data_IF_817503137229
#
_entry.id   IF_817503137229
#
_cell.length_a   1.000
_cell.length_b   1.000
_cell.length_c   1.000
_cell.angle_alpha   90.00
_cell.angle_beta   90.00
_cell.angle_gamma   90.00
#
_symmetry.space_group_name_H-M   'P 1'
#
loop_
_entity.id
_entity.type
_entity.pdbx_description
1 polymer ?
#
# COMPACT_ATOMS: atom_id res chain seq x y z
N UNK A 1 -7.26 24.56 -62.91
CA UNK A 1 -6.06 23.81 -63.23
C UNK A 1 -5.20 24.29 -62.17
N UNK A 2 -5.32 23.81 -61.09
CA UNK A 2 -4.13 23.62 -59.83
C UNK A 2 -3.43 21.90 -59.98
N UNK A 3 -2.35 22.19 -60.31
CA UNK A 3 -1.04 21.42 -59.65
C UNK A 3 -1.24 21.22 -58.24
N UNK A 4 -1.34 19.82 -57.69
CA UNK A 4 -1.13 19.63 -56.37
C UNK A 4 0.58 19.14 -56.06
N UNK A 5 0.84 19.64 -55.36
CA UNK A 5 2.58 18.80 -55.22
C UNK A 5 2.32 17.49 -54.49
N UNK A 6 2.82 16.47 -54.78
CA UNK A 6 2.91 15.42 -54.03
C UNK A 6 4.08 15.84 -52.34
N UNK A 7 3.06 15.62 -51.38
CA UNK A 7 4.10 16.02 -49.87
C UNK A 7 4.76 14.97 -49.86
N UNK A 8 6.22 14.72 -49.47
CA UNK A 8 7.22 13.89 -49.72
C UNK A 8 6.98 13.71 -48.11
N UNK A 9 6.49 12.59 -47.46
CA UNK A 9 6.60 11.96 -45.61
C UNK A 9 8.14 11.12 -46.24
N UNK A 10 8.99 12.08 -45.46
CA UNK A 10 10.49 11.48 -44.81
C UNK A 10 9.75 10.24 -43.88
N UNK A 11 10.32 9.85 -43.75
CA UNK A 11 10.24 8.14 -42.75
C UNK A 11 11.25 8.68 -41.68
N UNK A 12 10.24 8.52 -40.64
CA UNK A 12 10.52 8.63 -39.36
C UNK A 12 11.92 7.45 -38.55
N UNK A 13 12.97 7.89 -38.78
CA UNK A 13 14.13 6.76 -38.38
C UNK A 13 13.21 6.56 -37.00
N UNK A 14 12.56 5.54 -36.61
CA UNK A 14 12.41 5.34 -35.19
C UNK A 14 14.27 4.82 -34.66
N UNK A 15 14.76 5.42 -34.00
CA UNK A 15 16.22 4.73 -33.55
C UNK A 15 15.60 3.93 -32.35
N UNK A 16 14.68 2.86 -32.40
CA UNK A 16 14.49 1.95 -31.08
C UNK A 16 15.38 1.25 -30.48
N UNK A 17 16.74 2.15 -29.83
CA UNK A 17 17.75 1.54 -29.41
C UNK A 17 16.84 1.65 -27.91
N UNK A 18 17.13 0.82 -26.52
CA UNK A 18 17.00 0.54 -25.03
C UNK A 18 16.81 1.95 -24.32
N UNK A 19 15.70 2.42 -24.26
CA UNK A 19 16.22 3.29 -23.32
C UNK A 19 17.29 3.71 -22.45
N UNK A 20 17.90 4.75 -22.56
CA UNK A 20 19.23 5.10 -21.61
C UNK A 20 18.86 4.84 -20.21
N UNK A 21 19.44 3.85 -19.54
CA UNK A 21 19.41 3.05 -18.43
C UNK A 21 20.18 4.55 -16.90
N UNK A 22 19.39 4.43 -16.32
CA UNK A 22 19.35 6.23 -15.36
C UNK A 22 21.12 6.00 -14.53
N UNK A 23 21.80 4.65 -14.32
CA UNK A 23 22.74 4.59 -14.29
C UNK A 23 23.76 5.42 -15.94
N UNK A 24 23.04 5.41 -16.72
CA UNK A 24 24.29 5.73 -18.05
C UNK A 24 23.81 7.76 -17.78
N UNK A 25 21.99 7.59 -17.59
CA UNK A 25 22.20 9.66 -17.67
C UNK A 25 23.33 10.35 -16.93
N UNK A 26 22.77 9.94 -15.06
CA UNK A 26 23.78 9.78 -14.35
C UNK A 26 25.43 10.29 -14.86
N UNK A 27 25.94 9.24 -15.37
CA UNK A 27 27.26 9.36 -15.70
C UNK A 27 27.55 10.08 -16.71
N UNK A 28 26.54 9.79 -17.57
CA UNK A 28 26.96 10.92 -18.61
C UNK A 28 26.67 12.74 -18.11
N UNK A 29 25.72 12.64 -17.40
CA UNK A 29 25.05 13.88 -16.93
C UNK A 29 26.63 14.47 -16.27
N UNK A 30 27.04 13.67 -15.38
CA UNK A 30 27.93 14.02 -14.01
C UNK A 30 29.60 14.85 -14.84
N UNK A 31 29.74 13.29 -15.88
CA UNK A 31 31.13 13.32 -16.85
C UNK A 31 31.15 15.03 -17.85
N UNK A 32 29.72 15.46 -18.42
CA UNK A 32 29.24 16.75 -18.56
C UNK A 32 29.53 17.89 -17.83
N UNK A 33 29.14 17.65 -17.03
CA UNK A 33 29.54 18.55 -15.75
C UNK A 33 30.44 18.98 -15.45
N UNK A 34 31.59 17.76 -15.24
CA UNK A 34 32.83 17.67 -14.75
C UNK A 34 33.85 18.78 -15.99
N UNK A 35 33.34 18.18 -17.11
CA UNK A 35 34.12 18.23 -18.51
C UNK A 35 34.15 20.09 -18.30
N UNK A 36 32.82 20.28 -18.19
CA UNK A 36 32.31 21.85 -18.49
C UNK A 36 33.28 22.82 -17.33
N UNK A 37 33.05 22.02 -16.00
CA UNK A 37 33.73 23.16 -14.88
C UNK A 37 34.97 23.13 -15.14
N UNK A 38 35.84 21.70 -15.66
CA UNK A 38 37.41 21.89 -15.99
C UNK A 38 37.74 22.22 -16.85
N UNK A 39 36.73 22.68 -17.72
CA UNK A 39 37.42 23.54 -19.24
C UNK A 39 37.05 24.81 -18.46
N UNK A 40 36.09 25.53 -17.82
CA UNK A 40 36.08 27.18 -17.23
C UNK A 40 37.53 27.14 -16.55
N UNK A 41 37.92 26.33 -15.57
CA UNK A 41 38.66 26.76 -14.62
C UNK A 41 40.04 26.46 -15.66
N UNK A 42 40.64 25.76 -16.29
CA UNK A 42 41.40 26.08 -17.52
C UNK A 42 41.64 27.07 -18.11
N UNK A 43 40.92 27.41 -18.59
CA UNK A 43 40.16 28.31 -19.46
C UNK A 43 40.31 30.07 -18.23
N UNK A 44 40.24 29.87 -17.23
CA UNK A 44 40.82 31.35 -16.44
C UNK A 44 41.94 30.79 -16.19
N UNK A 45 42.69 30.01 -15.52
CA UNK A 45 43.77 29.78 -15.49
C UNK A 45 44.82 30.00 -16.56
N UNK A 46 44.17 29.39 -18.11
CA UNK A 46 45.38 30.08 -19.32
C UNK A 46 45.15 31.91 -18.97
N UNK A 47 44.26 31.97 -19.06
CA UNK A 47 43.67 33.84 -19.11
C UNK A 47 44.57 34.63 -18.08
N UNK A 48 44.99 33.93 -16.71
CA UNK A 48 45.89 34.51 -15.60
C UNK A 48 46.95 34.48 -15.92
N UNK A 49 47.39 33.37 -16.48
CA UNK A 49 49.16 33.33 -16.87
C UNK A 49 49.18 34.01 -17.62
N UNK A 50 48.28 33.91 -18.78
CA UNK A 50 48.73 34.72 -20.16
C UNK A 50 48.89 36.27 -19.63
N UNK A 51 47.80 36.87 -18.60
CA UNK A 51 47.77 38.43 -17.96
C UNK A 51 49.14 38.32 -17.33
N UNK A 52 49.15 37.89 -16.43
CA UNK A 52 50.52 37.84 -15.71
C UNK A 52 51.77 38.18 -16.32
N UNK A 53 52.38 36.66 -17.08
CA UNK A 53 53.19 36.99 -18.21
C UNK A 53 53.05 38.57 -19.22
N UNK A 54 51.71 39.14 -19.42
CA UNK A 54 52.02 40.09 -19.97
C UNK A 54 52.23 41.36 -19.07
N UNK A 55 51.22 41.48 -18.10
CA UNK A 55 51.83 42.14 -16.85
C UNK A 55 53.49 42.58 -16.28
N UNK A 56 54.01 41.32 -15.94
CA UNK A 56 55.64 41.15 -15.82
C UNK A 56 56.81 41.98 -16.63
N UNK A 57 55.69 42.27 -17.85
CA UNK A 57 56.89 42.46 -18.97
C UNK A 57 56.74 44.09 -18.74
N UNK A 58 55.27 44.71 -18.28
CA UNK A 58 55.26 46.44 -18.27
C UNK A 58 55.38 47.32 -17.21
N UNK A 59 55.29 46.17 -16.00
CA UNK A 59 55.91 46.64 -14.65
C UNK A 59 57.61 47.25 -14.83
N UNK A 60 58.27 45.82 -15.30
CA UNK A 60 59.67 45.89 -15.46
C UNK A 60 60.10 47.40 -16.11
N UNK A 61 59.24 47.09 -17.33
CA UNK A 61 59.44 48.42 -18.62
C UNK A 61 59.11 49.84 -18.11
N UNK A 62 57.96 49.81 -17.29
CA UNK A 62 57.92 51.01 -16.19
C UNK A 62 58.41 52.00 -15.49
N UNK A 63 59.22 50.91 -14.64
CA UNK A 63 60.20 50.95 -13.68
C UNK A 63 61.60 51.21 -14.13
N UNK A 64 61.93 50.81 -15.66
CA UNK A 64 63.06 51.05 -16.06
C UNK A 64 62.87 52.43 -16.62
N UNK A 65 61.97 52.67 -17.15
CA UNK A 65 61.56 53.88 -17.62
C UNK A 65 61.57 54.93 -16.53
N UNK A 66 61.28 54.79 -15.49
CA UNK A 66 61.46 55.82 -13.94
C UNK A 66 62.85 55.69 -13.33
N UNK A 67 63.79 54.83 -13.65
CA UNK A 67 64.94 55.01 -13.45
C UNK A 67 65.14 54.06 -12.25
N UNK A 68 64.34 53.48 -12.03
CA UNK A 68 64.52 52.71 -10.83
C UNK A 68 64.91 51.09 -10.46
N UNK A 69 65.05 50.81 -11.76
CA UNK A 69 65.91 49.89 -12.52
C UNK A 69 67.12 49.81 -13.15
N UNK A 70 68.25 49.31 -12.99
CA UNK A 70 69.03 49.32 -14.97
C UNK A 70 68.77 48.69 -15.98
N UNK A 71 69.23 49.56 -16.29
CA UNK A 71 69.64 49.01 -17.79
C UNK A 71 69.50 47.90 -18.04
N UNK A 72 68.82 46.81 -19.00
CA UNK A 72 68.69 45.90 -19.59
C UNK A 72 70.45 45.52 -20.07
N UNK A 73 70.83 44.60 -18.77
CA UNK A 73 72.19 43.88 -18.82
C UNK A 73 72.29 42.54 -19.00
N UNK A 74 72.48 41.74 -20.28
CA UNK A 74 72.81 41.00 -20.34
C UNK A 74 74.77 40.41 -20.21
N UNK A 75 74.90 39.57 -19.14
CA UNK A 75 76.15 39.07 -19.20
C UNK A 75 76.48 38.01 -20.20
N UNK A 76 77.44 38.72 -20.80
CA UNK A 76 78.17 37.66 -21.91
C UNK A 76 79.56 37.48 -22.24
N UNK A 77 80.08 36.45 -21.75
CA UNK A 77 81.53 36.01 -21.03
C UNK A 77 82.12 37.17 -20.03
N UNK A 78 81.04 37.33 -18.67
CA UNK A 78 81.18 37.99 -17.84
C UNK A 78 81.18 38.84 -18.22
N UNK A 79 80.99 40.21 -18.87
CA UNK A 79 80.88 40.99 -19.27
C UNK A 79 80.09 41.81 -19.14
N UNK A 80 79.57 42.92 -19.08
CA UNK A 80 77.98 43.46 -18.60
C UNK A 80 77.91 43.99 -19.98
N UNK A 81 76.90 43.42 -21.14
CA UNK A 81 76.48 44.02 -22.15
C UNK A 81 74.78 44.39 -22.10
N UNK A 82 75.17 46.17 -22.55
CA UNK A 82 73.90 47.00 -22.16
C UNK A 82 73.16 47.21 -23.90
N UNK A 83 72.30 46.23 -23.88
CA UNK A 83 71.38 45.82 -24.74
C UNK A 83 70.68 47.28 -25.65
N UNK A 84 71.13 48.17 -26.31
CA UNK A 84 70.54 49.38 -26.51
C UNK A 84 69.31 48.70 -27.66
N UNK A 85 68.07 49.88 -27.13
CA UNK A 85 66.46 49.94 -28.03
C UNK A 85 66.71 49.76 -29.24
N UNK A 86 66.10 48.83 -30.05
CA UNK A 86 66.12 49.08 -31.45
C UNK A 86 67.59 48.64 -32.27
N UNK A 87 68.82 48.12 -31.37
CA UNK A 87 69.86 47.15 -32.09
C UNK A 87 69.04 45.81 -32.41
N UNK A 88 69.75 45.37 -33.76
CA UNK A 88 69.14 43.87 -34.09
C UNK A 88 69.55 42.86 -32.82
N UNK A 89 70.48 42.77 -31.77
CA UNK A 89 70.64 42.02 -30.80
C UNK A 89 69.63 42.29 -29.63
N UNK A 90 69.27 43.43 -29.52
CA UNK A 90 67.71 43.93 -28.40
C UNK A 90 66.66 43.12 -29.21
N UNK A 91 66.56 43.19 -30.31
CA UNK A 91 65.06 43.04 -31.34
C UNK A 91 64.96 41.52 -31.94
N UNK A 92 66.37 40.79 -31.65
CA UNK A 92 66.42 39.12 -31.57
C UNK A 92 66.35 39.01 -30.13
N UNK A 93 66.93 39.21 -29.06
CA UNK A 93 66.49 38.84 -27.82
C UNK A 93 65.11 39.02 -27.54
N UNK A 94 64.24 39.98 -27.67
CA UNK A 94 62.55 40.29 -27.94
C UNK A 94 62.23 38.96 -29.01
N UNK A 95 62.60 38.70 -29.48
CA UNK A 95 62.14 37.43 -30.62
C UNK A 95 62.28 36.48 -29.88
N UNK A 96 63.18 36.21 -29.73
CA UNK A 96 63.53 35.09 -28.44
C UNK A 96 62.75 34.13 -27.26
N UNK A 97 62.87 35.75 -26.78
CA UNK A 97 61.61 35.94 -25.87
C UNK A 97 60.45 35.27 -25.92
N UNK A 98 59.55 35.67 -26.82
CA UNK A 98 58.29 36.32 -27.22
C UNK A 98 57.88 34.71 -27.91
N UNK A 99 59.16 34.01 -28.43
CA UNK A 99 59.07 32.27 -29.00
C UNK A 99 58.71 31.78 -27.96
N UNK A 100 59.54 31.93 -26.92
CA UNK A 100 60.23 31.06 -25.67
C UNK A 100 58.91 31.45 -25.17
N UNK A 101 58.09 32.11 -25.19
CA UNK A 101 56.62 32.65 -24.26
C UNK A 101 55.77 31.80 -24.93
N UNK A 102 55.59 32.06 -26.42
CA UNK A 102 54.84 31.11 -26.87
C UNK A 102 54.75 29.35 -27.00
N UNK A 103 55.94 29.03 -27.34
CA UNK A 103 56.39 27.70 -26.97
C UNK A 103 55.87 27.03 -25.18
N UNK A 104 56.07 28.25 -24.24
CA UNK A 104 55.66 27.91 -23.03
C UNK A 104 54.59 27.56 -22.76
N UNK A 105 53.24 28.57 -22.98
CA UNK A 105 52.21 28.80 -23.25
C UNK A 105 51.27 27.72 -24.15
N UNK A 106 51.81 27.40 -25.24
CA UNK A 106 51.26 25.93 -26.05
C UNK A 106 51.38 24.85 -25.33
N UNK A 107 52.92 24.77 -24.13
CA UNK A 107 53.38 23.49 -23.63
C UNK A 107 52.24 23.21 -22.73
N UNK A 108 51.61 24.39 -21.83
CA UNK A 108 51.21 24.83 -20.99
C UNK A 108 49.38 24.12 -21.02
N UNK A 109 48.94 24.53 -22.57
CA UNK A 109 47.93 23.97 -22.92
C UNK A 109 47.60 23.21 -22.96
N UNK A 110 48.65 22.25 -23.76
CA UNK A 110 48.69 20.52 -24.07
C UNK A 110 48.49 20.24 -22.77
N UNK A 111 49.41 20.50 -21.46
CA UNK A 111 49.18 19.51 -20.30
C UNK A 111 48.10 19.63 -19.56
N UNK A 112 47.49 20.77 -19.29
CA UNK A 112 46.28 21.00 -19.39
C UNK A 112 45.14 20.37 -20.02
N UNK A 113 44.96 20.09 -20.98
CA UNK A 113 44.34 19.04 -21.89
C UNK A 113 44.49 18.06 -21.86
N UNK A 114 45.46 17.07 -21.31
CA UNK A 114 45.95 16.01 -20.87
C UNK A 114 45.57 15.49 -19.75
N UNK A 115 45.42 16.61 -18.84
CA UNK A 115 45.56 16.69 -17.45
C UNK A 115 43.25 16.18 -17.26
N UNK A 116 43.01 17.65 -18.32
CA UNK A 116 41.61 17.43 -17.94
C UNK A 116 40.86 16.28 -18.54
N UNK A 117 41.79 15.62 -19.36
CA UNK A 117 40.87 14.10 -20.14
C UNK A 117 41.54 13.02 -19.50
N UNK A 118 42.48 13.21 -18.57
CA UNK A 118 43.04 12.00 -17.76
C UNK A 118 42.12 12.27 -16.09
N UNK A 119 41.48 13.53 -15.88
CA UNK A 119 40.94 13.18 -14.96
C UNK A 119 39.02 13.22 -15.25
N UNK A 120 38.52 13.61 -16.52
CA UNK A 120 37.52 13.02 -16.91
C UNK A 120 37.46 11.70 -17.14
N UNK A 121 38.15 11.09 -17.82
CA UNK A 121 38.08 9.57 -17.99
C UNK A 121 38.08 9.10 -16.33
N UNK A 122 38.99 9.37 -15.60
CA UNK A 122 38.59 9.04 -14.08
C UNK A 122 37.16 9.08 -13.58
N UNK A 123 36.76 10.35 -13.40
CA UNK A 123 35.37 11.04 -13.30
C UNK A 123 34.13 9.74 -13.38
N UNK A 124 34.11 9.88 -14.52
CA UNK A 124 33.42 8.84 -15.35
C UNK A 124 33.67 7.46 -15.05
N UNK A 125 34.54 6.84 -15.30
CA UNK A 125 34.98 5.61 -14.83
C UNK A 125 34.33 5.70 -12.89
N UNK A 126 34.92 6.04 -12.07
CA UNK A 126 34.32 6.25 -10.61
C UNK A 126 32.93 6.94 -10.48
N UNK A 127 32.10 7.91 -11.37
CA UNK A 127 30.73 7.89 -11.28
C UNK A 127 29.69 6.76 -12.12
N UNK A 128 30.38 6.01 -13.01
CA UNK A 128 29.49 4.62 -13.55
C UNK A 128 29.92 3.57 -12.21
N UNK A 129 30.78 3.16 -11.57
CA UNK A 129 31.01 2.06 -10.69
C UNK A 129 29.72 2.49 -9.28
N UNK A 130 30.20 3.84 -8.61
CA UNK A 130 29.16 4.64 -7.83
C UNK A 130 27.46 4.22 -8.07
N UNK A 131 27.41 4.89 -9.06
CA UNK A 131 26.23 5.08 -9.72
C UNK A 131 25.32 3.42 -9.61
N UNK A 132 26.43 2.40 -10.22
CA UNK A 132 25.85 0.90 -10.90
C UNK A 132 25.73 0.34 -9.08
N UNK A 133 26.09 0.86 -7.87
CA UNK A 133 26.02 0.47 -6.74
C UNK A 133 24.96 0.72 -5.98
N UNK A 134 25.09 2.54 -6.33
CA UNK A 134 23.99 2.96 -5.55
C UNK A 134 22.00 2.57 -5.97
N UNK A 135 22.08 1.76 -7.30
CA UNK A 135 21.53 1.56 -7.71
C UNK A 135 21.15 0.70 -7.69
N UNK A 136 21.83 -0.51 -7.40
CA UNK A 136 21.77 -2.10 -7.29
C UNK A 136 20.26 -2.78 -6.20
N UNK A 137 20.44 -1.97 -5.22
CA UNK A 137 19.01 -2.06 -4.48
C UNK A 137 17.58 -1.41 -5.36
N UNK A 138 17.31 -1.07 -5.60
CA UNK A 138 15.99 -0.64 -6.68
C UNK A 138 15.92 -1.85 -7.73
N UNK A 139 17.32 -2.51 -8.38
CA UNK A 139 16.90 -3.21 -9.21
C UNK A 139 16.53 -4.31 -8.36
N UNK A 140 16.70 -4.68 -7.24
CA UNK A 140 16.13 -5.86 -6.61
C UNK A 140 14.95 -5.91 -6.33
N UNK A 141 14.81 -4.61 -5.46
CA UNK A 141 12.98 -4.15 -5.25
C UNK A 141 12.07 -4.57 -6.47
N UNK A 142 13.08 -4.18 -7.70
CA UNK A 142 12.16 -4.02 -9.43
C UNK A 142 12.20 -5.85 -9.54
N UNK A 143 12.89 -6.80 -9.14
CA UNK A 143 12.79 -7.80 -9.95
C UNK A 143 12.01 -8.49 -8.58
N UNK A 144 11.81 -8.82 -7.57
CA UNK A 144 11.25 -9.23 -6.72
C UNK A 144 9.93 -8.59 -6.99
N UNK A 145 9.40 -7.64 -6.81
CA UNK A 145 7.95 -6.91 -7.34
C UNK A 145 7.63 -7.57 -8.70
N UNK A 146 8.37 -8.19 -9.97
CA UNK A 146 7.88 -8.67 -11.06
C UNK A 146 7.79 -10.21 -10.69
N UNK A 147 8.46 -11.00 -9.48
CA UNK A 147 8.56 -12.22 -9.53
C UNK A 147 7.06 -12.64 -8.46
N UNK A 148 6.41 -11.67 -7.69
CA UNK A 148 5.48 -11.69 -6.75
C UNK A 148 4.44 -11.83 -7.46
N UNK A 149 3.71 -13.00 -7.33
CA UNK A 149 2.37 -13.22 -7.92
C UNK A 149 1.20 -13.78 -6.94
N UNK A 150 0.04 -14.02 -7.47
CA UNK A 150 -0.70 -14.58 -6.20
C UNK A 150 -0.46 -15.50 -5.48
N UNK A 151 0.79 -16.57 -6.58
CA UNK A 151 1.06 -17.67 -6.29
C UNK A 151 2.23 -17.68 -4.78
N UNK A 152 3.05 -16.41 -4.74
CA UNK A 152 4.38 -16.28 -3.69
C UNK A 152 4.30 -15.23 -3.59
N UNK A 153 3.70 -14.87 -2.55
CA UNK A 153 3.41 -13.63 -2.11
C UNK A 153 4.15 -13.58 -0.53
N UNK A 154 4.94 -14.74 -0.28
CA UNK A 154 5.55 -14.97 0.78
C UNK A 154 6.86 -14.46 0.41
N UNK A 155 7.79 -13.56 -0.75
CA UNK A 155 8.77 -13.60 -0.87
C UNK A 155 8.98 -11.76 -0.23
N UNK A 156 9.74 -11.41 0.21
CA UNK A 156 10.38 -10.06 0.67
C UNK A 156 11.48 -10.02 0.35
N UNK A 157 11.17 -8.25 0.18
CA UNK A 157 12.90 -7.70 -0.41
C UNK A 157 13.81 -7.84 0.75
N UNK A 158 13.60 -8.14 1.79
CA UNK A 158 14.30 -7.47 2.96
C UNK A 158 15.85 -6.86 3.04
N UNK A 159 15.59 -5.63 2.76
CA UNK A 159 16.95 -4.92 2.08
C UNK A 159 17.84 -4.65 3.61
N UNK A 160 18.94 -5.11 3.39
CA UNK A 160 19.94 -4.73 4.61
C UNK A 160 21.02 -3.70 3.79
N UNK A 161 20.64 -2.54 5.08
CA UNK A 161 21.49 -1.40 4.79
C UNK A 161 21.14 -0.39 5.89
N UNK A 162 21.34 0.83 5.40
CA UNK A 162 21.40 1.76 6.36
C UNK A 162 20.10 2.69 5.92
N UNK A 163 19.25 3.01 7.26
CA UNK A 163 18.20 3.73 7.33
C UNK A 163 17.89 4.77 6.56
N UNK A 164 17.83 4.63 5.09
CA UNK A 164 17.80 6.04 3.91
C UNK A 164 16.28 5.61 3.61
N UNK A 165 16.05 6.21 2.21
CA UNK A 165 14.82 6.36 1.14
C UNK A 165 14.72 5.02 0.68
N UNK A 166 15.66 4.02 0.47
CA UNK A 166 15.57 2.79 0.10
C UNK A 166 15.43 1.90 0.67
N UNK A 167 15.43 2.23 2.42
CA UNK A 167 15.57 1.35 3.38
C UNK A 167 13.84 1.38 3.55
N UNK A 168 13.27 2.45 3.39
CA UNK A 168 11.85 2.96 4.09
C UNK A 168 11.04 2.33 2.64
N UNK A 169 11.28 2.61 1.56
CA UNK A 169 10.82 2.19 -0.08
C UNK A 169 10.71 0.70 0.34
N UNK A 170 12.03 -0.24 0.91
CA UNK A 170 11.49 -1.72 0.43
C UNK A 170 10.52 -1.79 1.69
N UNK A 171 10.77 -1.32 2.86
CA UNK A 171 10.01 -1.75 4.38
C UNK A 171 8.40 -1.60 4.45
N UNK A 172 8.35 -0.41 3.55
CA UNK A 172 6.76 -0.05 2.51
C UNK A 172 6.24 -1.27 2.07
N UNK A 173 7.42 -1.82 1.10
CA UNK A 173 6.99 -2.81 -0.08
C UNK A 173 6.65 -4.08 0.64
N UNK A 174 7.58 -4.42 1.73
CA UNK A 174 7.09 -5.73 2.35
C UNK A 174 6.09 -5.37 3.56
N UNK A 175 6.15 -4.39 4.04
CA UNK A 175 4.28 -4.68 4.69
C UNK A 175 3.03 -4.43 3.79
N UNK A 176 3.47 -3.80 2.33
CA UNK A 176 2.13 -3.94 1.60
C UNK A 176 2.25 -5.75 1.33
N UNK A 177 3.13 -6.10 0.58
CA UNK A 177 3.14 -7.95 0.62
C UNK A 177 2.33 -8.44 1.76
N UNK A 178 3.34 -7.92 2.96
CA UNK A 178 2.16 -8.53 4.39
C UNK A 178 1.27 -8.24 4.08
N UNK A 179 0.61 -7.69 4.15
CA UNK A 179 -0.80 -7.27 4.07
C UNK A 179 -1.50 -8.28 3.11
N UNK A 180 -1.29 -8.28 1.34
CA UNK A 180 -1.72 -8.85 0.52
C UNK A 180 -2.07 -10.89 0.70
N UNK A 181 -0.52 -11.28 1.60
CA UNK A 181 -0.37 -12.46 1.93
C UNK A 181 -1.47 -12.81 2.74
N UNK A 182 -1.97 -12.38 3.59
CA UNK A 182 -2.59 -12.26 5.06
C UNK A 182 -4.26 -12.46 4.20
N UNK A 183 -4.45 -11.57 3.51
CA UNK A 183 -5.68 -11.20 2.93
C UNK A 183 -6.16 -12.53 1.83
N UNK A 184 -4.76 -12.69 0.93
CA UNK A 184 -4.95 -13.92 0.01
C UNK A 184 -5.09 -15.31 0.70
N UNK A 185 -4.53 -15.38 2.06
CA UNK A 185 -4.33 -16.78 3.09
C UNK A 185 -5.65 -16.51 3.30
N UNK A 186 -6.35 -16.04 4.11
CA UNK A 186 -7.52 -15.88 4.76
C UNK A 186 -8.79 -15.81 3.40
N UNK A 187 -8.73 -15.24 2.43
CA UNK A 187 -9.56 -16.11 1.34
C UNK A 187 -9.01 -17.36 1.02
N UNK A 188 -8.11 -18.13 0.79
CA UNK A 188 -7.96 -19.82 0.70
C UNK A 188 -8.64 -19.94 1.50
N UNK A 189 -8.09 -19.90 2.41
CA UNK A 189 -9.20 -20.79 4.12
C UNK A 189 -10.84 -20.57 4.07
N UNK A 190 -10.78 -19.53 3.33
CA UNK A 190 -12.70 -19.23 3.09
C UNK A 190 -12.82 -20.01 2.41
N UNK A 191 -12.26 -20.31 1.34
CA UNK A 191 -12.73 -21.10 -0.16
C UNK A 191 -12.83 -22.68 0.23
N UNK A 192 -11.38 -22.88 1.02
CA UNK A 192 -11.49 -24.45 1.52
C UNK A 192 -12.38 -24.41 2.69
N UNK A 193 -12.65 -23.89 3.54
CA UNK A 193 -13.89 -24.24 4.12
C UNK A 193 -15.22 -23.73 3.83
N UNK A 194 -15.77 -23.11 2.90
CA UNK A 194 -16.83 -22.89 2.51
C UNK A 194 -17.25 -24.70 1.26
N UNK A 195 -15.82 -24.65 0.64
CA UNK A 195 -15.92 -26.32 0.22
C UNK A 195 -16.02 -27.44 0.89
N UNK A 196 -15.49 -27.64 2.34
CA UNK A 196 -15.97 -28.78 3.64
C UNK A 196 -17.09 -28.65 4.13
N UNK A 197 -17.27 -27.63 4.36
CA UNK A 197 -18.96 -27.47 4.70
C UNK A 197 -20.39 -27.55 3.63
N UNK A 198 -20.06 -27.37 2.63
CA UNK A 198 -20.86 -27.76 1.34
C UNK A 198 -20.99 -29.41 1.14
N UNK A 199 -19.52 -30.20 1.39
CA UNK A 199 -19.52 -31.41 0.90
C UNK A 199 -20.21 -32.59 1.67
N UNK A 200 -20.41 -31.95 2.88
CA UNK A 200 -20.72 -33.17 4.20
C UNK A 200 -22.12 -33.09 4.05
N UNK A 201 -23.13 -32.10 4.17
CA UNK A 201 -24.38 -32.25 3.56
C UNK A 201 -24.66 -32.67 2.29
N UNK A 202 -23.91 -32.41 1.66
CA UNK A 202 -24.41 -33.24 -0.20
C UNK A 202 -24.03 -35.38 0.03
N UNK A 203 -23.03 -34.97 0.90
CA UNK A 203 -22.51 -35.77 1.24
C UNK A 203 -23.22 -37.06 1.84
N UNK A 204 -24.31 -36.37 2.90
CA UNK A 204 -25.22 -36.91 3.81
C UNK A 204 -26.66 -36.79 2.78
N UNK A 205 -27.30 -36.07 2.36
CA UNK A 205 -28.18 -36.48 1.03
C UNK A 205 -28.00 -37.45 0.31
N UNK A 206 -26.77 -37.60 0.14
CA UNK A 206 -26.60 -39.17 -1.13
C UNK A 206 -26.64 -40.11 -0.28
N UNK A 207 -26.35 -40.02 1.23
CA UNK A 207 -26.09 -41.34 1.53
C UNK A 207 -27.57 -41.91 2.03
N UNK A 208 -28.62 -40.72 2.23
CA UNK A 208 -30.04 -40.50 2.32
C UNK A 208 -30.81 -41.68 1.12
N UNK A 209 -30.41 -41.37 0.10
CA UNK A 209 -31.25 -41.11 -1.30
C UNK A 209 -30.05 -42.72 -1.64
N UNK A 210 -29.21 -43.16 -1.36
CA UNK A 210 -28.61 -44.36 -2.03
C UNK A 210 -29.33 -45.23 -1.22
N UNK A 211 -29.43 -44.92 0.40
CA UNK A 211 -29.88 -46.08 1.18
C UNK A 211 -31.47 -46.25 0.94
N UNK A 212 -32.15 -45.22 0.64
CA UNK A 212 -33.88 -45.09 0.28
C UNK A 212 -34.00 -46.39 -1.15
N UNK A 213 -32.94 -46.25 -1.87
CA UNK A 213 -32.94 -46.83 -3.47
C UNK A 213 -32.52 -48.08 -3.60
N UNK A 214 -31.77 -48.49 -2.48
CA UNK A 214 -31.60 -49.63 -2.29
C UNK A 214 -32.18 -50.66 -1.55
N UNK A 215 -33.07 -50.22 -0.91
CA UNK A 215 -34.18 -51.04 -0.03
C UNK A 215 -35.72 -51.45 -1.24
N UNK A 216 -35.46 -52.27 -2.37
CA UNK A 216 -36.91 -52.32 -2.69
C UNK A 216 -38.40 -52.54 -1.98
N UNK A 217 -37.81 -53.03 -0.51
CA UNK A 217 -39.15 -52.93 0.53
C UNK A 217 -39.18 -51.80 1.17
N UNK A 218 -39.18 -50.29 0.73
CA UNK A 218 -39.21 -49.53 1.33
C UNK A 218 -40.70 -48.96 1.65
N UNK A 219 -41.02 -48.62 2.62
CA UNK A 219 -42.61 -48.43 3.11
C UNK A 219 -42.03 -46.85 2.62
N UNK A 220 -43.85 -46.48 2.31
CA UNK A 220 -44.20 -44.87 1.93
C UNK A 220 -43.63 -44.07 3.31
N UNK A 221 -43.58 -44.50 4.46
CA UNK A 221 -43.43 -43.80 6.03
C UNK A 221 -41.90 -43.41 5.40
N UNK A 222 -40.98 -44.95 5.89
CA UNK A 222 -39.54 -44.20 5.05
C UNK A 222 -38.84 -42.97 4.50
N UNK A 223 -39.99 -43.86 2.86
CA UNK A 223 -39.58 -42.54 2.13
C UNK A 223 -40.11 -40.80 2.41
N UNK A 224 -41.03 -41.10 2.90
CA UNK A 224 -41.53 -39.52 3.07
C UNK A 224 -40.24 -38.89 4.30
N UNK A 225 -39.96 -40.16 5.40
CA UNK A 225 -39.11 -39.25 6.26
C UNK A 225 -37.95 -38.99 5.36
N UNK A 226 -37.39 -39.73 4.24
CA UNK A 226 -35.94 -39.39 3.85
C UNK A 226 -36.08 -38.33 2.79
N UNK A 227 -37.45 -38.16 2.73
CA UNK A 227 -37.48 -36.26 1.63
C UNK A 227 -37.77 -35.32 2.64
N UNK A 228 -37.95 -35.54 4.09
CA UNK A 228 -38.05 -34.59 4.86
C UNK A 228 -36.59 -34.32 5.47
N UNK A 229 -35.52 -35.30 5.98
CA UNK A 229 -34.53 -35.35 5.83
C UNK A 229 -33.68 -34.48 4.74
N UNK A 230 -33.80 -34.91 3.79
CA UNK A 230 -33.05 -34.22 2.49
C UNK A 230 -33.29 -32.55 2.03
N UNK A 231 -34.64 -32.54 2.61
CA UNK A 231 -35.54 -31.01 2.57
C UNK A 231 -35.05 -30.45 3.57
N UNK A 232 -34.76 -30.48 4.83
CA UNK A 232 -34.20 -29.96 5.99
C UNK A 232 -32.49 -29.72 5.39
N UNK A 233 -31.87 -30.75 5.00
CA UNK A 233 -30.15 -30.73 4.33
C UNK A 233 -30.07 -29.39 3.45
N UNK A 234 -31.15 -29.45 2.45
CA UNK A 234 -31.16 -28.41 1.56
C UNK A 234 -31.48 -27.15 2.21
N UNK A 235 -32.61 -26.86 2.65
CA UNK A 235 -32.36 -25.46 3.46
C UNK A 235 -31.17 -24.94 4.26
N UNK A 236 -30.87 -25.71 4.90
CA UNK A 236 -29.26 -26.00 5.68
C UNK A 236 -28.45 -25.21 4.60
N UNK A 237 -28.51 -25.80 3.17
CA UNK A 237 -27.34 -25.27 2.56
C UNK A 237 -27.68 -23.95 1.64
N UNK A 238 -29.01 -23.40 1.60
CA UNK A 238 -29.53 -22.45 1.30
C UNK A 238 -28.91 -21.49 2.45
N UNK A 239 -29.03 -22.05 3.68
CA UNK A 239 -28.72 -20.61 4.84
C UNK A 239 -27.22 -20.68 4.53
N UNK A 240 -26.11 -21.44 4.11
CA UNK A 240 -24.96 -21.29 3.77
C UNK A 240 -24.36 -20.57 2.49
N UNK A 241 -25.15 -21.13 1.73
CA UNK A 241 -25.00 -19.98 0.37
C UNK A 241 -25.30 -18.48 1.24
N UNK A 242 -26.88 -18.32 1.63
CA UNK A 242 -26.86 -16.59 1.75
C UNK A 242 -25.94 -16.23 2.60
N UNK A 243 -25.21 -16.78 3.56
CA UNK A 243 -24.19 -16.27 4.68
C UNK A 243 -23.38 -16.02 3.81
N UNK A 244 -22.49 -16.96 2.73
CA UNK A 244 -21.29 -16.74 2.09
C UNK A 244 -21.78 -15.60 1.13
N UNK A 245 -22.66 -15.48 0.85
CA UNK A 245 -23.13 -14.44 -0.68
C UNK A 245 -23.30 -13.50 0.28
N UNK A 246 -23.45 -12.99 1.50
CA UNK A 246 -23.45 -12.20 2.52
C UNK A 246 -22.31 -10.98 2.28
N UNK A 247 -21.54 -12.54 3.36
CA UNK A 247 -20.31 -11.74 3.37
C UNK A 247 -19.07 -11.02 2.37
N UNK A 248 -19.37 -11.74 0.81
CA UNK A 248 -19.07 -11.66 -0.25
C UNK A 248 -19.67 -10.27 -0.31
N UNK A 249 -20.59 -9.65 -0.69
CA UNK A 249 -21.44 -8.75 -0.43
C UNK A 249 -20.73 -7.31 0.31
N UNK A 250 -21.04 -7.68 1.75
CA UNK A 250 -20.41 -6.16 2.78
C UNK A 250 -19.28 -6.00 2.04
N UNK A 251 -18.02 -6.46 1.61
CA UNK A 251 -16.68 -6.29 1.64
C UNK A 251 -16.88 -5.39 0.37
N UNK A 252 -17.93 -5.70 -0.77
CA UNK A 252 -18.22 -5.26 -1.79
C UNK A 252 -19.04 -3.46 -1.80
N UNK A 253 -19.69 -3.17 -0.80
CA UNK A 253 -19.62 -2.43 -0.14
C UNK A 253 -21.20 -1.37 -1.27
N UNK A 254 -21.50 -1.93 -2.14
CA UNK A 254 -22.49 -1.18 -3.27
C UNK A 254 -23.72 -1.24 -2.97
N UNK A 255 -24.15 -0.31 -2.11
CA UNK A 255 -25.80 -0.06 -1.71
C UNK A 255 -26.18 1.33 -1.41
N UNK A 256 -27.41 1.85 -1.66
CA UNK A 256 -27.46 2.48 -1.29
C UNK A 256 -27.86 2.85 -0.05
N UNK A 257 -27.07 3.16 0.70
CA UNK A 257 -27.04 4.28 2.12
C UNK A 257 -28.17 5.14 2.17
N UNK A 258 -29.00 4.70 3.35
CA UNK A 258 -30.27 5.39 4.20
C UNK A 258 -29.83 5.94 5.17
N UNK A 259 -30.97 6.46 6.23
CA UNK A 259 -30.62 6.31 7.74
C UNK A 259 -31.66 5.78 7.88
N UNK A 260 -30.75 4.59 8.88
CA UNK A 260 -31.66 3.09 9.75
C UNK A 260 -31.58 3.84 11.11
N UNK A 261 -32.63 3.57 11.80
CA UNK A 261 -32.84 3.51 13.38
C UNK A 261 -32.64 1.71 14.03
N UNK A 262 -31.46 1.73 14.31
CA UNK A 262 -31.34 0.09 14.71
C UNK A 262 -31.90 -0.27 16.33
N UNK A 263 -32.65 0.66 16.53
CA UNK A 263 -33.42 0.23 17.69
C UNK A 263 -34.54 -0.66 16.97
N UNK A 264 -35.20 0.17 16.03
CA UNK A 264 -36.21 -0.24 15.36
C UNK A 264 -36.18 -1.44 14.84
N UNK A 265 -35.08 -1.91 14.37
CA UNK A 265 -34.38 -3.21 13.62
C UNK A 265 -34.39 -4.04 14.85
N UNK A 266 -34.04 -3.45 15.48
CA UNK A 266 -33.08 -4.25 16.84
C UNK A 266 -34.99 -5.00 17.61
N UNK A 267 -35.85 -4.49 17.52
CA UNK A 267 -37.54 -4.64 17.73
C UNK A 267 -37.83 -6.05 17.13
N UNK A 268 -37.90 -5.67 15.83
CA UNK A 268 -38.70 -6.41 14.87
C UNK A 268 -37.67 -8.24 15.30
N UNK A 269 -36.61 -7.72 14.77
CA UNK A 269 -35.59 -9.14 14.77
C UNK A 269 -36.22 -9.93 15.96
N UNK A 270 -36.66 -9.07 17.65
CA UNK A 270 -36.43 -9.93 18.49
C UNK A 270 -38.32 -10.23 18.24
N UNK A 271 -39.31 -9.15 18.00
CA UNK A 271 -40.67 -10.42 17.74
C UNK A 271 -40.30 -11.01 16.92
N UNK A 272 -39.98 -11.47 15.70
CA UNK A 272 -39.36 -12.33 14.71
C UNK A 272 -39.17 -13.53 15.50
N UNK A 273 -38.15 -13.78 16.21
CA UNK A 273 -37.70 -14.70 16.88
C UNK A 273 -37.57 -14.96 18.22
N UNK A 274 -38.87 -14.50 18.65
CA UNK A 274 -39.77 -14.69 20.05
C UNK A 274 -39.89 -15.91 20.03
N UNK A 275 -40.37 -16.52 18.80
CA UNK A 275 -41.12 -18.05 18.85
C UNK A 275 -39.38 -19.23 19.44
N UNK A 276 -38.38 -18.94 18.87
CA UNK A 276 -37.41 -19.56 18.72
C UNK A 276 -37.10 -19.26 20.21
N UNK A 277 -37.09 -18.17 20.82
CA UNK A 277 -36.26 -17.74 22.43
C UNK A 277 -36.74 -18.46 23.31
N UNK A 278 -38.71 -18.51 23.62
CA UNK A 278 -39.57 -19.35 23.98
C UNK A 278 -38.98 -21.28 23.84
N UNK A 279 -39.19 -21.77 22.94
CA UNK A 279 -38.90 -23.14 22.15
C UNK A 279 -37.24 -23.24 23.06
N UNK A 280 -36.61 -22.78 23.32
CA UNK A 280 -35.24 -22.38 23.44
C UNK A 280 -35.27 -21.85 25.15
N UNK A 281 -35.96 -21.76 25.69
CA UNK A 281 -36.56 -21.20 27.08
C UNK A 281 -34.89 -20.09 27.81
N UNK A 282 -35.30 -18.96 26.40
CA UNK A 282 -34.76 -18.06 26.82
C UNK A 282 -35.31 -16.60 26.96
N UNK A 283 -34.77 -15.94 28.60
CA UNK A 283 -35.75 -14.55 28.42
C UNK A 283 -35.16 -13.63 27.69
N UNK A 284 -35.46 -13.26 27.01
CA UNK A 284 -35.25 -11.46 26.40
C UNK A 284 -35.65 -10.66 26.75
N UNK A 285 -34.71 -9.26 26.95
CA UNK A 285 -34.19 -8.63 27.61
C UNK A 285 -34.40 -7.51 26.44
N UNK A 286 -34.80 -6.98 26.74
CA UNK A 286 -34.28 -5.43 25.60
C UNK A 286 -34.42 -4.41 26.64
N UNK A 287 -33.63 -3.29 26.07
CA UNK A 287 -33.14 -1.72 25.87
C UNK A 287 -32.65 -0.97 24.90
N UNK A 288 -33.96 -0.39 24.35
CA UNK A 288 -34.06 -0.19 22.98
C UNK A 288 -34.31 1.45 22.82
N UNK A 289 -32.72 2.16 22.77
CA UNK A 289 -32.73 3.59 22.63
C UNK A 289 -32.32 3.89 20.97
N UNK A 290 -33.53 5.14 20.70
CA UNK A 290 -32.96 5.58 19.16
C UNK A 290 -31.99 5.44 19.12
N UNK A 291 -31.35 5.08 17.85
CA UNK A 291 -30.06 4.85 17.56
C UNK A 291 -29.52 4.74 15.81
N UNK A 292 -29.50 6.01 15.44
CA UNK A 292 -29.63 6.25 13.95
C UNK A 292 -28.23 6.42 13.61
N UNK A 293 -28.35 5.77 11.92
CA UNK A 293 -27.00 5.00 11.69
C UNK A 293 -27.12 5.23 10.15
N UNK A 294 -26.28 5.67 9.44
CA UNK A 294 -26.26 5.55 7.72
C UNK A 294 -25.49 3.95 7.63
N UNK A 295 -26.39 3.67 6.31
CA UNK A 295 -26.24 2.28 5.86
C UNK A 295 -27.26 1.50 5.16
N UNK A 296 -26.76 0.07 4.63
CA UNK A 296 -27.52 -0.51 3.96
C UNK A 296 -28.82 -1.40 4.80
N UNK A 297 -30.10 -0.91 4.57
CA UNK A 297 -31.31 -1.53 5.73
C UNK A 297 -31.06 -3.33 5.67
N UNK A 298 -30.46 -3.81 5.19
CA UNK A 298 -30.80 -5.41 4.70
C UNK A 298 -29.67 -5.91 5.20
N UNK A 299 -28.56 -5.36 5.54
CA UNK A 299 -27.19 -5.42 5.73
C UNK A 299 -27.56 -5.50 7.74
N UNK A 300 -27.61 -4.47 7.75
CA UNK A 300 -27.96 -4.01 9.00
C UNK A 300 -28.78 -5.04 10.21
N UNK A 301 -30.24 -5.03 9.18
CA UNK A 301 -30.88 -5.96 9.50
C UNK A 301 -30.45 -7.24 9.91
N UNK A 302 -29.71 -7.86 9.14
CA UNK A 302 -29.31 -9.51 8.91
C UNK A 302 -27.87 -9.04 10.31
N UNK A 303 -27.54 -8.06 10.37
CA UNK A 303 -25.94 -8.35 11.29
C UNK A 303 -27.26 -8.55 12.70
N UNK A 304 -28.11 -7.65 13.16
CA UNK A 304 -28.66 -7.79 14.17
C UNK A 304 -29.25 -9.36 14.28
N UNK A 305 -30.41 -9.57 13.76
CA UNK A 305 -30.82 -11.00 13.51
C UNK A 305 -29.54 -11.80 13.65
N UNK A 306 -27.89 -11.79 13.01
CA UNK A 306 -27.12 -12.55 13.92
C UNK A 306 -26.98 -12.89 14.96
N UNK A 307 -26.62 -11.26 15.74
CA UNK A 307 -26.50 -11.11 16.46
C UNK A 307 -27.42 -11.82 17.85
N UNK A 308 -28.95 -11.76 17.26
CA UNK A 308 -30.13 -11.78 18.10
C UNK A 308 -29.98 -13.42 18.10
N UNK A 309 -29.82 -14.25 16.87
CA UNK A 309 -30.08 -15.80 16.80
C UNK A 309 -28.96 -16.55 17.61
N UNK A 310 -27.70 -15.80 17.63
CA UNK A 310 -26.76 -16.32 17.74
C UNK A 310 -26.84 -16.36 19.67
N UNK A 311 -27.41 -15.50 19.94
CA UNK A 311 -27.57 -15.32 21.21
C UNK A 311 -29.00 -16.11 21.99
N UNK A 312 -29.89 -16.45 21.47
CA UNK A 312 -30.80 -17.40 21.46
C UNK A 312 -29.76 -18.83 21.52
N UNK A 313 -29.17 -19.22 20.31
CA UNK A 313 -28.69 -21.08 19.83
C UNK A 313 -27.50 -21.04 21.09
N UNK A 314 -26.62 -20.40 21.44
CA UNK A 314 -25.41 -20.45 22.26
C UNK A 314 -26.17 -20.50 23.66
N UNK A 315 -27.33 -20.14 23.89
CA UNK A 315 -27.84 -19.78 25.52
C UNK A 315 -27.59 -21.53 25.94
N UNK A 316 -28.16 -21.44 27.64
CA UNK A 316 -28.75 -22.49 28.30
C UNK A 316 -30.25 -22.53 28.61
N UNK A 317 -30.87 -23.10 28.68
CA UNK A 317 -32.57 -23.31 29.19
C UNK A 317 -32.69 -22.76 30.41
N UNK A 318 -33.38 -21.62 30.05
CA UNK A 318 -33.64 -20.73 31.39
C UNK A 318 -32.65 -19.60 31.64
N UNK A 319 -31.69 -19.06 30.42
CA UNK A 319 -30.77 -18.44 30.40
C UNK A 319 -31.16 -17.17 30.11
N UNK A 320 -30.53 -16.56 29.69
CA UNK A 320 -30.89 -14.38 29.47
C UNK A 320 -30.21 -14.65 28.17
N UNK A 321 -30.94 -13.60 27.42
CA UNK A 321 -30.64 -12.24 26.42
C UNK A 321 -30.52 -11.45 26.52
N UNK A 322 -29.86 -10.33 26.40
CA UNK A 322 -29.87 -8.68 26.61
C UNK A 322 -29.58 -8.06 25.08
N UNK A 323 -30.55 -7.38 25.14
CA UNK A 323 -30.49 -6.28 23.78
C UNK A 323 -30.84 -5.13 24.11
N UNK A 324 -29.26 -4.49 23.48
CA UNK A 324 -29.37 -2.82 23.97
C UNK A 324 -28.99 -2.09 22.98
N UNK A 325 -29.61 -0.71 22.27
CA UNK A 325 -28.96 0.11 21.71
C UNK A 325 -29.34 1.53 22.06
N UNK A 326 -27.86 2.24 22.02
CA UNK A 326 -27.52 3.93 22.78
C UNK A 326 -27.06 4.47 21.75
N UNK A 327 -27.09 5.83 21.66
CA UNK A 327 -26.02 6.58 21.46
C UNK A 327 -25.04 7.18 22.10
N UNK A 328 -23.79 7.16 22.17
CA UNK A 328 -22.73 7.32 22.95
C UNK A 328 -21.70 8.36 22.50
N UNK A 329 -21.08 9.24 23.03
CA UNK A 329 -20.02 9.99 22.09
C UNK A 329 -20.10 10.42 20.62
N UNK A 330 -21.19 10.41 19.78
CA UNK A 330 -21.36 10.69 18.36
C UNK A 330 -21.49 9.06 17.89
N UNK A 331 -21.03 8.14 18.58
CA UNK A 331 -21.34 6.59 17.90
C UNK A 331 -23.10 5.73 18.26
N UNK A 332 -23.17 5.34 17.59
CA UNK A 332 -24.47 4.14 17.79
C UNK A 332 -24.06 3.06 18.35
N UNK A 333 -24.07 2.60 19.48
CA UNK A 333 -23.63 0.88 20.06
C UNK A 333 -25.02 0.53 20.49
N UNK A 334 -24.96 -0.82 19.36
CA UNK A 334 -25.68 -2.22 19.35
C UNK A 334 -24.71 -2.99 20.73
N UNK A 335 -25.28 -3.06 21.44
CA UNK A 335 -24.52 -4.59 22.70
C UNK A 335 -25.88 -5.72 22.35
N UNK A 336 -25.00 -6.97 22.38
CA UNK A 336 -25.99 -8.01 22.55
C UNK A 336 -25.43 -9.17 23.71
N UNK A 337 -25.79 -9.20 24.93
CA UNK A 337 -25.15 -10.01 25.69
C UNK A 337 -25.96 -11.24 26.17
N UNK A 338 -25.75 -12.33 26.26
CA UNK A 338 -26.32 -13.93 26.43
C UNK A 338 -25.22 -14.15 27.54
N UNK A 339 -26.46 -15.50 28.73
CA UNK A 339 -25.95 -16.22 29.19
C UNK A 339 -25.25 -17.63 28.35
N UNK A 340 -24.90 -18.49 29.44
CA UNK A 340 -24.30 -20.01 28.86
C UNK A 340 -23.26 -20.02 29.36
N UNK A 341 -22.28 -21.06 28.81
CA UNK A 341 -20.87 -21.65 29.15
C UNK A 341 -19.64 -20.56 29.61
N UNK A 342 -18.87 -20.64 30.28
CA UNK A 342 -17.47 -19.75 30.36
C UNK A 342 -16.79 -20.40 29.50
N UNK A 343 -16.38 -18.96 28.33
CA UNK A 343 -15.39 -18.84 27.69
C UNK A 343 -14.12 -18.37 27.49
N UNK A 344 -13.41 -18.61 26.94
CA UNK A 344 -11.79 -17.79 27.48
C UNK A 344 -11.97 -16.81 26.69
N UNK A 345 -10.81 -15.54 27.23
CA UNK A 345 -11.25 -15.05 26.63
C UNK A 345 -10.32 -14.71 24.75
N UNK A 346 -9.44 -15.58 25.18
CA UNK A 346 -8.33 -15.08 24.42
C UNK A 346 -9.13 -16.45 22.75
N UNK A 347 -9.92 -16.98 23.54
CA UNK A 347 -11.01 -17.93 22.59
C UNK A 347 -12.00 -17.01 21.36
N UNK A 348 -12.38 -16.43 22.53
CA UNK A 348 -13.44 -15.01 22.33
C UNK A 348 -13.41 -14.17 21.17
N UNK A 349 -12.10 -13.48 20.59
CA UNK A 349 -11.35 -12.97 19.84
C UNK A 349 -11.33 -13.60 19.23
N UNK A 350 -11.12 -14.68 18.57
CA UNK A 350 -11.20 -15.69 17.24
C UNK A 350 -12.15 -15.65 16.60
N UNK A 351 -13.25 -15.40 17.36
CA UNK A 351 -14.67 -15.81 16.96
C UNK A 351 -15.43 -15.42 15.99
N UNK A 352 -14.89 -13.93 15.61
CA UNK A 352 -15.34 -13.52 14.07
C UNK A 352 -14.52 -13.65 13.26
N UNK A 353 -14.03 -15.02 13.30
CA UNK A 353 -13.23 -15.49 12.04
C UNK A 353 -14.06 -16.03 11.34
N UNK A 354 -14.45 -16.26 9.98
CA UNK A 354 -15.33 -17.17 9.49
C UNK A 354 -15.21 -19.11 9.51
N UNK A 355 -15.91 -19.65 9.95
CA UNK A 355 -15.99 -20.97 10.30
C UNK A 355 -15.59 -21.37 11.52
N UNK A 356 -15.17 -20.13 12.70
CA UNK A 356 -14.97 -20.64 13.81
C UNK A 356 -16.11 -21.08 14.97
N UNK A 357 -15.58 -22.11 15.99
CA UNK A 357 -16.80 -22.08 16.53
C UNK A 357 -16.39 -22.84 17.40
N UNK A 358 -17.22 -22.51 18.98
CA UNK A 358 -16.62 -22.98 20.04
C UNK A 358 -16.74 -24.96 19.86
N UNK A 359 -18.56 -25.41 19.82
CA UNK A 359 -18.38 -26.55 20.01
C UNK A 359 -19.24 -27.01 18.16
N UNK A 360 -18.71 -27.56 18.07
CA UNK A 360 -19.11 -28.42 16.49
C UNK A 360 -20.52 -29.33 16.87
N UNK A 361 -20.95 -29.54 17.73
CA UNK A 361 -22.45 -30.47 17.93
C UNK A 361 -23.35 -29.47 18.02
N UNK A 362 -23.37 -27.99 18.08
CA UNK A 362 -24.46 -26.75 18.14
C UNK A 362 -24.45 -26.72 16.76
N UNK A 363 -25.48 -26.47 16.43
CA UNK A 363 -26.35 -26.30 14.87
C UNK A 363 -25.37 -24.89 14.56
N UNK A 364 -24.98 -24.57 13.29
CA UNK A 364 -24.65 -23.04 12.53
C UNK A 364 -23.41 -23.31 11.69
N UNK A 365 -22.78 -22.61 10.75
CA UNK A 365 -21.47 -22.67 10.13
C UNK A 365 -20.12 -21.83 10.67
N UNK A 366 -20.59 -21.15 12.08
CA UNK A 366 -19.27 -20.37 12.62
C UNK A 366 -19.11 -19.34 11.61
N UNK A 367 -20.54 -18.31 10.57
CA UNK A 367 -20.48 -17.29 10.21
C UNK A 367 -21.03 -16.27 10.84
N UNK A 368 -22.17 -16.58 11.43
CA UNK A 368 -22.75 -15.37 12.11
C UNK A 368 -22.13 -14.10 12.63
N UNK A 369 -20.89 -14.13 13.35
CA UNK A 369 -19.94 -13.10 14.20
C UNK A 369 -19.43 -12.53 12.84
N UNK A 370 -18.68 -13.33 12.21
CA UNK A 370 -17.97 -13.02 10.58
C UNK A 370 -18.59 -12.12 10.12
N UNK A 371 -20.05 -12.51 9.90
CA UNK A 371 -20.78 -11.53 8.76
C UNK A 371 -21.42 -10.37 9.62
N UNK A 372 -21.71 -10.32 10.99
CA UNK A 372 -21.49 -9.17 11.91
C UNK A 372 -20.47 -8.18 12.00
N UNK A 373 -19.41 -8.65 12.00
CA UNK A 373 -17.60 -7.92 11.97
C UNK A 373 -17.61 -7.34 10.41
N UNK A 374 -17.98 -8.27 9.56
CA UNK A 374 -17.88 -7.64 8.14
C UNK A 374 -18.58 -7.05 7.87
N UNK A 375 -20.22 -6.80 8.32
CA UNK A 375 -21.59 -5.45 8.00
C UNK A 375 -21.00 -4.35 8.99
N UNK A 376 -20.35 -4.82 10.14
CA UNK A 376 -19.70 -3.69 10.96
C UNK A 376 -18.40 -2.54 10.10
N UNK A 377 -17.82 -2.98 9.75
CA UNK A 377 -16.63 -3.05 8.18
C UNK A 377 -16.90 -2.18 7.94
N UNK A 378 -17.85 -2.72 7.06
CA UNK A 378 -18.54 -1.79 5.55
C UNK A 378 -18.99 -0.84 5.59
N UNK A 379 -19.59 -0.43 6.96
CA UNK A 379 -20.08 0.62 7.55
C UNK A 379 -19.58 1.35 8.29
N UNK A 380 -17.96 1.44 8.48
CA UNK A 380 -16.86 2.13 8.87
C UNK A 380 -17.25 2.23 10.43
N UNK A 381 -17.29 1.26 10.91
CA UNK A 381 -17.86 0.44 12.16
C UNK A 381 -16.74 -0.39 12.68
N UNK A 382 -17.11 -0.92 13.56
CA UNK A 382 -16.42 -1.86 14.52
C UNK A 382 -17.63 -2.75 14.91
N UNK A 383 -16.75 -4.22 15.18
CA UNK A 383 -17.34 -5.26 16.37
C UNK A 383 -16.51 -6.03 17.01
N UNK A 384 -16.52 -5.83 18.25
CA UNK A 384 -16.04 -6.50 19.28
C UNK A 384 -16.61 -7.54 20.12
N UNK A 385 -15.95 -8.90 20.34
CA UNK A 385 -16.49 -9.87 21.13
C UNK A 385 -15.44 -9.44 22.84
N UNK A 386 -16.84 -9.96 23.72
CA UNK A 386 -15.91 -10.58 25.30
C UNK A 386 -16.56 -11.47 25.57
N UNK A 387 -15.87 -11.82 26.51
CA UNK A 387 -16.41 -13.24 27.26
C UNK A 387 -16.34 -12.40 28.69
N UNK A 388 -17.34 -12.62 29.10
CA UNK A 388 -17.24 -12.02 31.02
C UNK A 388 -17.31 -13.21 31.74
N UNK A 389 -17.00 -12.70 32.93
CA UNK A 389 -16.67 -14.22 34.24
C UNK A 389 -17.65 -14.81 34.06
N UNK A 390 -18.80 -14.33 34.11
CA UNK A 390 -20.51 -14.68 34.92
C UNK A 390 -20.71 -15.91 33.57
N UNK A 391 -19.90 -16.02 32.78
CA UNK A 391 -20.40 -16.87 31.26
C UNK A 391 -21.23 -16.47 30.12
N UNK A 392 -20.84 -16.68 29.04
CA UNK A 392 -21.69 -16.66 27.72
C UNK A 392 -20.73 -15.41 26.95
N UNK A 393 -21.53 -14.89 26.02
CA UNK A 393 -21.13 -13.82 24.97
C UNK A 393 -21.48 -12.18 25.51
N UNK A 394 -20.42 -11.37 25.43
CA UNK A 394 -21.04 -10.09 24.72
C UNK A 394 -20.52 -9.54 23.22
N UNK A 395 -21.24 -9.32 22.92
CA UNK A 395 -21.00 -8.58 21.36
C UNK A 395 -21.06 -7.08 21.15
N UNK A 396 -20.26 -6.31 21.45
CA UNK A 396 -20.40 -4.90 21.02
C UNK A 396 -20.07 -4.33 19.43
N UNK A 397 -21.30 -3.67 19.00
CA UNK A 397 -21.23 -2.86 17.48
C UNK A 397 -21.02 -1.19 17.28
N UNK A 398 -20.18 -1.22 17.28
CA UNK A 398 -20.47 0.53 16.88
C UNK A 398 -19.83 1.17 15.82
N UNK A 399 -20.99 2.26 15.48
CA UNK A 399 -21.26 2.76 14.18
C UNK A 399 -21.25 3.84 14.39
N UNK A 400 -21.32 5.00 13.42
CA UNK A 400 -20.90 6.48 13.11
C UNK A 400 -22.68 6.61 13.49
N UNK A 401 -23.07 7.60 14.65
CA UNK A 401 -24.54 8.23 14.96
C UNK A 401 -24.73 9.36 13.79
N UNK A 402 -26.02 9.09 13.11
CA UNK A 402 -26.73 10.51 12.66
C UNK A 402 -27.29 10.96 14.12
N UNK A 403 -27.95 12.17 13.79
CA UNK A 403 -29.14 13.17 14.21
C UNK A 403 -30.20 12.66 13.81
N UNK A 404 -30.93 12.43 15.39
CA UNK A 404 -32.56 11.79 15.19
C UNK A 404 -33.12 12.59 13.78
N UNK A 405 -33.69 11.93 12.69
CA UNK A 405 -34.33 12.88 11.73
C UNK A 405 -35.42 13.57 12.67
N UNK A 406 -35.69 14.73 12.36
CA UNK A 406 -36.60 15.56 12.85
C UNK A 406 -38.25 15.08 12.55
N UNK A 407 -38.48 14.41 11.95
CA UNK A 407 -39.80 13.63 11.49
C UNK A 407 -39.80 12.46 12.84
N UNK A 408 -39.42 12.22 13.33
CA UNK A 408 -39.70 11.48 14.13
C UNK A 408 -40.56 11.85 15.36
N UNK A 409 -39.97 13.00 15.66
CA UNK A 409 -40.98 13.99 16.68
C UNK A 409 -42.16 13.89 16.80
N UNK A 410 -43.19 13.96 15.75
CA UNK A 410 -44.38 14.25 15.04
C UNK A 410 -45.45 13.43 15.55
N UNK A 411 -44.71 11.88 15.52
CA UNK A 411 -45.47 10.71 15.68
C UNK A 411 -45.89 10.35 17.48
N UNK A 412 -45.03 10.90 18.25
CA UNK A 412 -45.51 10.39 19.73
C UNK A 412 -46.02 11.31 20.61
N UNK A 413 -46.38 12.64 20.18
CA UNK A 413 -47.18 13.63 20.39
C UNK A 413 -48.87 13.77 20.40
N UNK A 414 -49.12 12.26 19.65
CA UNK A 414 -50.18 12.54 18.83
C UNK A 414 -51.33 11.27 19.77
N UNK A 415 -50.63 11.06 20.72
CA UNK A 415 -51.18 9.67 21.38
C UNK A 415 -51.93 10.19 23.09
N UNK A 416 -51.42 11.05 23.29
CA UNK A 416 -51.82 11.57 24.88
C UNK A 416 -53.03 12.01 24.92
N UNK A 417 -54.14 12.40 23.96
CA UNK A 417 -55.16 12.95 24.65
C UNK A 417 -56.49 12.49 23.64
N UNK A 418 -56.85 11.16 24.76
CA UNK A 418 -58.16 10.52 24.41
C UNK A 418 -58.79 10.00 25.55
#
# INVERSE_FOLDING_TARGET
MRLALPKLRLPRLRIGGPAPTIRLRLTVLYGLVFLLTGAVLLTIGYLLVRHNLAAGGDVRNQLRKLGLLPPASATFLGRPFVLRPGSPEANFAAAVRAQLRTDALHRLVIDYVVALAVMTMIAVGTGWLLAGRALRPLRDITATARRVSGENLGERIDLVGPADELKELADTFDGMLGRLDAAFGSQRHFVANASHELRTPLAIMRTEVDVALADPGASTRELRAMGEAVRETVDRCERLIESLLMLARSEASAGREEAVDLASLAGDCITDLHARAHDARVEVRDDLEPAWTRGHPGLLERMIANLVDNGIRHNEPGGFLVVSTRVHAGRVLVKVANGGQQIDSVVADGLTEPFRRLDRSVGGFGLGLSIVRSVAEAHGGTATVTAPESGGLEVRVELAALPTPASVFVSRTSGALT
#
